data_IF_476209315490
#
_entry.id   IF_476209315490
#
_cell.length_a   1.000
_cell.length_b   1.000
_cell.length_c   1.000
_cell.angle_alpha   90.00
_cell.angle_beta   90.00
_cell.angle_gamma   90.00
#
_symmetry.space_group_name_H-M   'P 1'
#
loop_
_entity.id
_entity.type
_entity.pdbx_description
1 polymer ?
#
# COMPACT_ATOMS: atom_id res chain seq x y z
N UNK A 1 -17.30 14.73 -14.55
CA UNK A 1 -17.93 15.09 -13.40
C UNK A 1 -16.76 14.47 -12.17
N UNK A 2 -15.85 14.80 -11.44
CA UNK A 2 -15.57 14.34 -10.05
C UNK A 2 -17.05 14.08 -9.58
N UNK A 3 -17.46 12.74 -9.83
CA UNK A 3 -18.52 12.36 -8.49
C UNK A 3 -17.44 11.92 -7.10
N UNK A 4 -18.43 12.56 -5.94
CA UNK A 4 -18.04 12.87 -3.98
C UNK A 4 -17.19 10.78 -4.27
N UNK A 5 -16.57 10.34 -4.78
CA UNK A 5 -16.38 8.68 -4.90
C UNK A 5 -14.94 9.37 -3.39
N UNK A 6 -15.13 7.84 -2.88
CA UNK A 6 -13.47 8.04 -1.91
C UNK A 6 -13.15 6.60 -2.42
N UNK A 7 -11.80 6.82 -2.17
CA UNK A 7 -10.97 5.82 -2.61
C UNK A 7 -9.81 5.14 -1.34
N UNK A 8 -9.68 4.05 -1.02
CA UNK A 8 -8.69 3.24 -0.82
C UNK A 8 -7.49 2.71 -1.51
N UNK A 9 -6.58 3.15 -1.34
CA UNK A 9 -5.20 2.45 -1.89
C UNK A 9 -4.46 1.71 -1.05
N UNK A 10 -4.46 0.36 -1.57
CA UNK A 10 -3.82 -0.63 -0.60
C UNK A 10 -2.43 -1.65 -1.02
N UNK A 11 -1.53 -1.14 -0.19
CA UNK A 11 -0.03 -1.28 -0.90
C UNK A 11 0.72 -2.67 0.07
N UNK A 12 1.17 -3.66 -0.52
CA UNK A 12 2.14 -4.42 0.40
C UNK A 12 3.56 -4.24 -0.70
N UNK A 13 4.33 -4.29 0.34
CA UNK A 13 5.51 -4.56 -0.16
C UNK A 13 6.57 -5.24 0.61
N UNK A 14 8.11 -5.67 -0.18
CA UNK A 14 8.99 -7.03 0.17
C UNK A 14 10.35 -6.40 -0.53
N UNK A 15 11.29 -5.94 -0.53
CA UNK A 15 12.30 -5.60 -1.45
C UNK A 15 11.92 -5.05 -2.48
N UNK A 16 11.19 -3.99 -2.31
CA UNK A 16 10.56 -3.11 -3.68
C UNK A 16 11.86 -1.31 -3.25
N UNK A 17 12.73 -1.53 -3.26
CA UNK A 17 13.46 -0.28 -2.76
C UNK A 17 13.97 0.45 -4.28
N UNK A 18 14.15 -0.63 -5.41
CA UNK A 18 14.15 -0.18 -6.59
C UNK A 18 13.06 0.51 -7.07
N UNK A 19 11.84 0.32 -6.96
CA UNK A 19 10.85 0.93 -7.61
C UNK A 19 9.70 2.31 -6.85
N UNK A 20 10.23 2.18 -5.67
CA UNK A 20 9.54 2.87 -4.10
C UNK A 20 9.44 4.52 -5.52
N UNK A 21 10.84 4.86 -5.65
CA UNK A 21 11.00 6.16 -5.79
C UNK A 21 10.01 6.43 -6.92
N UNK A 22 9.79 5.91 -8.05
CA UNK A 22 8.86 6.17 -9.43
C UNK A 22 7.18 5.69 -8.39
N UNK A 23 7.33 4.50 -7.74
CA UNK A 23 5.67 4.39 -7.11
C UNK A 23 5.19 5.12 -6.01
N UNK A 24 6.20 6.06 -4.90
CA UNK A 24 5.64 7.24 -4.67
C UNK A 24 5.06 8.03 -5.28
N UNK A 25 5.73 8.64 -6.15
CA UNK A 25 5.99 9.75 -6.79
C UNK A 25 4.69 9.88 -7.87
N UNK A 26 4.41 8.49 -8.38
CA UNK A 26 2.96 8.34 -9.07
C UNK A 26 1.61 8.37 -8.24
N UNK A 27 1.63 7.71 -6.46
CA UNK A 27 0.74 7.79 -6.07
C UNK A 27 0.81 9.25 -5.66
N UNK A 28 1.69 9.86 -5.32
CA UNK A 28 1.01 11.18 -5.23
C UNK A 28 0.44 12.38 -6.16
N UNK A 29 0.78 11.88 -7.20
CA UNK A 29 -0.11 12.92 -8.75
C UNK A 29 -1.44 11.85 -8.83
N UNK A 30 -1.24 10.47 -8.78
CA UNK A 30 -3.09 9.44 -8.50
C UNK A 30 -4.04 10.34 -7.22
N UNK A 31 -3.15 11.01 -5.76
CA UNK A 31 -4.39 11.46 -4.47
C UNK A 31 -4.24 12.77 -5.04
N UNK A 32 -3.25 13.78 -5.85
CA UNK A 32 -3.87 14.78 -5.93
C UNK A 32 -5.03 15.12 -7.33
N UNK A 33 -5.01 14.01 -8.27
CA UNK A 33 -5.98 13.85 -9.24
C UNK A 33 -7.73 13.39 -8.50
N UNK A 34 -7.00 12.57 -7.72
CA UNK A 34 -8.72 11.78 -6.84
C UNK A 34 -9.21 13.14 -6.08
N UNK A 35 -7.92 14.04 -5.55
CA UNK A 35 -8.55 14.53 -4.40
C UNK A 35 -8.26 14.01 -2.69
N UNK A 36 -7.02 15.03 -2.39
CA UNK A 36 -6.78 14.54 -0.83
C UNK A 36 -7.75 14.10 -0.04
N UNK A 37 -8.81 15.09 0.39
CA UNK A 37 -10.06 14.16 1.35
C UNK A 37 -10.54 12.94 0.96
N UNK A 38 -10.55 12.97 -0.35
CA UNK A 38 -11.31 11.10 -0.77
C UNK A 38 -10.02 10.20 -0.45
N UNK A 39 -9.07 10.23 -0.49
CA UNK A 39 -8.46 8.92 -0.16
C UNK A 39 -7.58 9.03 0.75
N UNK A 40 -8.05 7.72 1.27
CA UNK A 40 -6.92 6.75 1.99
C UNK A 40 -5.55 6.07 1.81
N UNK A 41 -4.70 6.27 2.23
CA UNK A 41 -3.62 5.41 1.68
C UNK A 41 -3.14 3.83 2.91
N UNK A 42 -3.12 3.02 2.64
CA UNK A 42 -2.92 1.64 3.22
C UNK A 42 -1.17 0.86 2.82
N UNK A 43 -0.26 1.13 3.71
CA UNK A 43 0.80 0.90 3.18
C UNK A 43 1.13 -0.20 4.20
N UNK A 44 1.45 -1.22 3.97
CA UNK A 44 2.31 -2.99 4.58
C UNK A 44 3.78 -3.09 4.32
N UNK A 45 4.46 -3.14 4.68
CA UNK A 45 6.02 -3.50 4.71
C UNK A 45 6.34 -4.82 5.54
N UNK A 46 6.89 -5.85 5.43
CA UNK A 46 7.22 -6.95 5.89
C UNK A 46 8.33 -7.40 5.33
N UNK A 47 9.40 -7.32 6.56
CA UNK A 47 10.97 -7.68 6.78
C UNK A 47 11.79 -7.70 5.30
N UNK A 48 11.75 -6.51 4.74
CA UNK A 48 12.81 -6.05 4.09
C UNK A 48 14.20 -5.92 4.26
N UNK A 49 15.15 -6.39 3.35
CA UNK A 49 16.58 -6.50 4.10
C UNK A 49 17.15 -4.88 2.71
N UNK A 50 16.60 -4.11 2.35
CA UNK A 50 16.49 -3.05 1.22
C UNK A 50 15.97 -2.52 1.84
N UNK A 51 16.15 -0.20 1.64
CA UNK A 51 15.59 0.26 1.75
C UNK A 51 14.11 1.08 2.35
N UNK A 52 14.06 -0.52 1.48
CA UNK A 52 11.93 -0.47 1.71
C UNK A 52 11.35 0.26 2.50
N UNK A 53 11.52 0.04 3.98
CA UNK A 53 11.05 0.23 5.06
C UNK A 53 11.28 1.82 4.97
N UNK A 54 12.49 2.51 5.17
CA UNK A 54 12.74 3.88 5.20
C UNK A 54 12.31 4.16 4.23
N UNK A 55 11.88 3.94 3.02
CA UNK A 55 11.29 4.77 2.06
C UNK A 55 9.71 5.32 2.44
N UNK A 56 8.89 3.77 2.62
CA UNK A 56 7.84 4.22 2.88
C UNK A 56 7.37 4.89 4.36
N UNK A 57 8.60 5.38 5.34
CA UNK A 57 7.98 5.99 6.28
C UNK A 57 8.55 7.13 6.11
N UNK A 58 9.33 7.10 4.71
CA UNK A 58 9.33 8.87 4.23
C UNK A 58 7.80 8.51 3.90
N UNK A 59 7.81 7.91 2.64
CA UNK A 59 6.39 8.21 2.04
C UNK A 59 5.08 9.02 3.16
N UNK A 60 5.13 7.94 3.99
CA UNK A 60 4.10 8.27 5.24
C UNK A 60 4.14 9.49 5.93
N UNK A 61 5.56 10.41 6.01
CA UNK A 61 5.74 11.81 6.43
C UNK A 61 5.05 12.85 4.98
N UNK A 62 5.28 12.91 4.13
CA UNK A 62 5.35 13.43 3.03
C UNK A 62 3.41 13.29 2.73
N UNK A 63 2.56 11.67 2.60
CA UNK A 63 1.02 12.01 2.97
C UNK A 63 0.94 12.69 4.38
N UNK A 64 1.48 12.62 5.37
CA UNK A 64 1.08 13.41 6.73
C UNK A 64 1.04 15.25 6.09
N UNK A 65 2.35 15.78 5.62
CA UNK A 65 2.71 16.74 5.10
C UNK A 65 1.44 17.31 4.28
N UNK A 66 0.74 16.03 3.51
CA UNK A 66 -0.12 16.76 2.49
C UNK A 66 -1.40 16.92 3.06
N UNK A 67 -1.81 16.14 4.60
CA UNK A 67 -3.35 16.15 4.94
C UNK A 67 -3.83 14.83 4.58
N UNK A 68 -2.72 13.93 3.69
CA UNK A 68 -3.45 12.80 3.46
C UNK A 68 -4.25 11.16 4.30
N UNK A 69 -5.44 10.91 4.98
CA UNK A 69 -5.64 9.82 5.79
C UNK A 69 -4.67 8.80 5.27
N UNK A 70 -3.44 7.97 6.65
CA UNK A 70 -3.11 6.78 5.53
C UNK A 70 -2.73 6.33 7.04
N UNK A 71 -2.01 4.94 6.61
CA UNK A 71 -1.09 3.93 7.39
C UNK A 71 -0.53 3.14 6.61
N UNK A 72 0.94 3.53 7.59
CA UNK A 72 2.31 2.76 7.26
C UNK A 72 2.53 2.05 8.40
N UNK A 73 2.39 0.54 8.11
CA UNK A 73 3.02 -0.74 8.73
C UNK A 73 4.34 -1.20 8.58
N UNK A 74 5.47 -0.92 9.32
CA UNK A 74 6.41 -1.81 9.33
C UNK A 74 6.35 -2.80 10.54
N UNK A 75 6.61 -4.52 9.88
CA UNK A 75 6.84 -5.40 10.85
C UNK A 75 7.53 -6.72 10.23
N UNK A 76 7.96 -7.29 10.81
CA UNK A 76 8.56 -8.68 10.52
C UNK A 76 7.44 -9.94 11.12
N UNK A 77 6.33 -9.83 11.38
CA UNK A 77 5.71 -10.70 12.09
C UNK A 77 4.71 -11.39 10.86
N UNK A 78 4.56 -11.24 9.78
CA UNK A 78 3.72 -11.87 9.11
C UNK A 78 4.45 -12.75 7.79
N UNK A 79 5.57 -12.94 8.52
CA UNK A 79 6.15 -13.93 7.46
C UNK A 79 5.32 -15.59 7.75
N UNK A 80 4.94 -15.88 8.96
CA UNK A 80 3.95 -17.42 9.45
C UNK A 80 4.58 -18.38 9.05
N UNK A 81 4.25 -19.54 9.10
CA UNK A 81 4.48 -21.09 10.06
C UNK A 81 5.12 -21.22 8.47
N UNK A 82 6.55 -21.57 8.52
CA UNK A 82 7.90 -21.81 9.24
C UNK A 82 8.24 -20.71 8.65
N UNK A 83 8.69 -19.59 9.95
CA UNK A 83 8.91 -17.94 9.75
C UNK A 83 10.73 -17.61 8.75
N UNK A 84 11.23 -19.23 8.73
CA UNK A 84 12.43 -18.88 8.24
C UNK A 84 12.65 -18.53 6.26
N UNK A 85 11.41 -18.93 6.10
CA UNK A 85 11.61 -18.92 4.22
C UNK A 85 10.03 -19.19 4.00
N UNK A 86 9.13 -17.88 3.31
CA UNK A 86 8.19 -17.91 3.01
C UNK A 86 8.04 -18.83 1.38
N UNK A 87 9.36 -18.49 0.55
CA UNK A 87 9.51 -19.10 -0.89
C UNK A 87 9.62 -20.95 -0.11
N UNK A 88 10.03 -21.45 0.76
CA UNK A 88 9.73 -22.76 0.76
C UNK A 88 9.09 -23.65 -0.24
N UNK A 89 7.63 -23.14 -0.15
CA UNK A 89 6.63 -24.20 -0.69
C UNK A 89 5.91 -23.00 -1.05
N UNK A 90 4.61 -23.47 -2.49
CA UNK A 90 3.57 -22.79 -2.30
C UNK A 90 2.88 -22.45 -1.70
N UNK A 91 2.51 -23.39 -0.47
CA UNK A 91 1.76 -22.96 0.54
C UNK A 91 1.86 -22.15 1.61
N UNK A 92 3.46 -21.63 1.34
CA UNK A 92 3.83 -20.96 2.43
C UNK A 92 3.78 -19.37 2.21
N UNK A 93 4.20 -19.59 0.98
CA UNK A 93 4.29 -18.72 -0.18
C UNK A 93 2.97 -17.40 -0.28
N UNK A 94 1.94 -18.79 -0.29
CA UNK A 94 0.54 -17.60 -0.55
C UNK A 94 -0.36 -17.37 0.70
N UNK A 95 0.03 -18.17 2.09
CA UNK A 95 0.10 -17.55 3.59
C UNK A 95 0.48 -16.46 3.55
N UNK A 96 2.19 -16.38 3.16
CA UNK A 96 2.40 -14.92 3.41
C UNK A 96 2.19 -14.10 2.18
N UNK A 97 1.93 -14.11 1.43
CA UNK A 97 1.53 -13.26 0.45
C UNK A 97 -0.50 -12.54 0.77
N UNK A 98 -0.82 -13.80 1.48
CA UNK A 98 -2.47 -13.21 2.42
C UNK A 98 -1.90 -12.40 3.63
N UNK A 99 -1.35 -12.89 4.50
CA UNK A 99 -1.13 -11.94 5.61
C UNK A 99 -0.57 -10.40 5.33
N UNK A 100 0.73 -10.35 4.42
CA UNK A 100 0.44 -9.46 3.65
C UNK A 100 -0.42 -8.28 3.34
N UNK A 101 -1.34 -8.84 2.06
CA UNK A 101 -2.41 -7.88 1.97
C UNK A 101 -3.99 -7.42 3.13
N UNK A 102 -3.65 -8.97 4.12
CA UNK A 102 -4.46 -8.60 5.21
C UNK A 102 -4.04 -7.88 6.10
N UNK A 103 -2.46 -6.85 5.99
CA UNK A 103 -2.59 -6.16 7.07
C UNK A 103 -2.69 -4.58 5.82
N UNK A 104 -2.42 -4.98 5.03
CA UNK A 104 -2.49 -3.97 4.43
C UNK A 104 -4.32 -3.44 3.95
N UNK A 105 -5.30 -4.24 4.53
CA UNK A 105 -6.63 -4.22 4.31
C UNK A 105 -7.02 -3.94 5.64
N UNK A 106 -6.44 -4.57 6.92
CA UNK A 106 -6.72 -4.12 8.29
C UNK A 106 -7.78 -2.76 8.79
N UNK A 107 -6.90 -1.84 7.91
CA UNK A 107 -7.44 -0.37 8.70
C UNK A 107 -9.27 -0.36 7.61
N UNK A 108 -9.42 -0.69 6.64
CA UNK A 108 -10.68 -1.09 6.24
C UNK A 108 -11.78 -1.39 7.64
N UNK A 109 -10.81 -2.19 8.05
CA UNK A 109 -12.35 -2.70 9.07
C UNK A 109 -12.44 -1.77 10.43
N UNK A 110 -11.37 -1.04 10.66
CA UNK A 110 -11.05 -0.15 11.05
C UNK A 110 -11.62 0.90 11.34
N UNK A 111 -11.19 1.27 9.92
CA UNK A 111 -12.25 3.15 10.32
C UNK A 111 -13.23 3.60 10.10
N UNK A 112 -14.18 1.99 10.02
CA UNK A 112 -15.58 2.24 10.32
C UNK A 112 -16.40 3.17 9.02
N UNK A 113 -15.28 3.16 8.04
CA UNK A 113 -15.63 4.12 7.10
C UNK A 113 -15.96 3.48 5.48
N UNK A 114 -17.11 3.27 4.78
CA UNK A 114 -17.39 2.77 3.51
C UNK A 114 -16.65 3.45 2.49
N UNK A 115 -15.95 2.87 1.72
CA UNK A 115 -14.72 3.54 0.01
C UNK A 115 -15.78 3.01 -1.02
N UNK A 116 -16.11 3.55 -1.96
CA UNK A 116 -16.93 3.41 -3.45
C UNK A 116 -15.28 2.30 -3.79
N UNK A 117 -14.22 3.04 -3.66
CA UNK A 117 -13.29 1.85 -4.50
C UNK A 117 -11.99 1.22 -3.46
N UNK A 118 -11.70 0.53 -3.92
CA UNK A 118 -10.83 -0.14 -3.09
C UNK A 118 -9.77 -0.43 -4.33
N UNK A 119 -8.46 0.25 -4.03
CA UNK A 119 -7.03 0.18 -5.48
C UNK A 119 -6.27 -0.69 -4.71
N UNK A 120 -6.16 -2.35 -5.43
CA UNK A 120 -5.16 -2.92 -4.56
C UNK A 120 -4.11 -2.30 -5.93
N UNK A 121 -2.29 -1.81 -4.76
CA UNK A 121 -1.50 -1.33 -5.56
C UNK A 121 -0.47 -1.37 -5.23
N UNK A 122 -0.27 -2.96 -5.43
CA UNK A 122 1.31 -3.02 -4.71
C UNK A 122 2.82 -2.90 -5.64
N UNK A 123 3.46 -3.25 -5.83
CA UNK A 123 4.84 -3.22 -6.77
C UNK A 123 5.02 -3.26 -8.19
N UNK A 124 4.11 -2.80 -8.69
CA UNK A 124 3.51 -2.57 -10.05
C UNK A 124 4.52 -1.49 -10.22
N UNK A 125 4.98 -0.98 -11.52
CA UNK A 125 5.08 0.04 -12.35
C UNK A 125 4.00 0.53 -13.13
N UNK A 126 3.46 1.67 -13.00
CA UNK A 126 2.45 2.60 -13.45
C UNK A 126 2.59 3.90 -13.58
N UNK A 127 1.58 4.36 -14.49
CA UNK A 127 1.81 5.77 -14.41
C UNK A 127 0.08 5.69 -13.93
N UNK A 128 0.10 7.30 -13.01
CA UNK A 128 -1.45 7.68 -12.29
C UNK A 128 -2.59 7.32 -13.41
N UNK A 129 -2.48 7.80 -14.51
CA UNK A 129 -3.97 8.19 -15.25
C UNK A 129 -3.87 6.82 -15.96
N UNK A 130 -3.19 5.79 -15.67
CA UNK A 130 -3.70 4.13 -16.11
C UNK A 130 -4.65 3.80 -14.97
N UNK A 131 -4.44 4.54 -13.60
CA UNK A 131 -5.20 4.07 -12.88
C UNK A 131 -6.61 4.56 -12.59
N UNK A 132 -6.44 5.62 -13.10
CA UNK A 132 -7.76 6.77 -13.10
C UNK A 132 -8.53 6.10 -14.15
N UNK A 133 -8.31 5.05 -15.05
CA UNK A 133 -9.12 4.63 -16.43
C UNK A 133 -10.16 3.43 -15.69
N UNK A 134 -9.78 2.60 -14.18
CA UNK A 134 -10.08 1.50 -13.45
C UNK A 134 -11.41 2.10 -12.54
N UNK A 135 -11.20 3.36 -12.14
CA UNK A 135 -12.00 3.59 -10.62
C UNK A 135 -12.98 4.92 -11.45
#
# INVERSE_FOLDING_TARGET
RARNASYFIAASFWNNDEVLDSWTAQTLELIDVLGRPNVYVSLTENDSEDNTASKLLHFGRELTRRGVAHSVNITTDLRGDPPENPWHSIRHRMGYMANLRNGALEPLGQLNRRFENVVLLNDVVYHHTDVLKLV
#
